data_IF_771590792422
#
_entry.id   IF_771590792422
#
_cell.length_a   1.000
_cell.length_b   1.000
_cell.length_c   1.000
_cell.angle_alpha   90.00
_cell.angle_beta   90.00
_cell.angle_gamma   90.00
#
_symmetry.space_group_name_H-M   'P 1'
#
loop_
_entity.id
_entity.type
_entity.pdbx_description
1 polymer ?
#
# COMPACT_ATOMS: atom_id res chain seq x y z
N UNK A 1 5.68 26.93 -46.81
CA UNK A 1 4.07 26.75 -47.20
C UNK A 1 3.96 25.18 -46.67
N UNK A 2 3.06 24.90 -45.51
CA UNK A 2 2.59 23.83 -45.57
C UNK A 2 3.20 22.48 -45.43
N UNK A 3 3.67 21.74 -43.74
CA UNK A 3 2.20 20.85 -43.25
C UNK A 3 2.79 21.31 -41.32
N UNK A 4 1.79 22.04 -40.64
CA UNK A 4 1.43 21.89 -39.57
C UNK A 4 0.29 21.02 -39.40
N UNK A 5 0.43 20.11 -38.86
CA UNK A 5 -0.57 19.62 -37.40
C UNK A 5 -1.05 18.29 -37.40
N UNK A 6 -0.69 17.74 -36.03
CA UNK A 6 -1.49 17.31 -34.88
C UNK A 6 -0.69 17.12 -33.65
N UNK A 7 -1.06 18.29 -32.84
CA UNK A 7 -0.86 18.37 -31.38
C UNK A 7 -2.56 19.43 -30.89
N UNK A 8 -2.90 17.90 -30.10
CA UNK A 8 -3.73 18.49 -29.06
C UNK A 8 -4.20 17.30 -28.58
N UNK A 9 -4.02 16.90 -27.26
CA UNK A 9 -5.00 16.92 -25.80
C UNK A 9 -5.46 15.51 -25.64
N UNK A 10 -4.77 14.89 -24.68
CA UNK A 10 -5.04 14.01 -23.24
C UNK A 10 -4.24 13.61 -21.89
N UNK A 11 -3.28 14.31 -22.19
CA UNK A 11 -2.62 13.77 -20.61
C UNK A 11 -2.21 14.64 -19.62
N UNK A 12 -2.57 16.16 -19.84
CA UNK A 12 -2.27 17.00 -18.68
C UNK A 12 -3.70 17.08 -17.76
N UNK A 13 -4.84 16.35 -17.62
CA UNK A 13 -5.59 16.80 -16.59
C UNK A 13 -5.60 16.36 -15.00
N UNK A 14 -4.66 15.68 -14.96
CA UNK A 14 -4.45 14.57 -13.32
C UNK A 14 -3.67 16.32 -12.46
N UNK A 15 -3.31 17.74 -12.86
CA UNK A 15 -2.70 18.34 -12.10
C UNK A 15 -3.23 19.75 -12.14
N UNK A 16 -3.77 20.22 -13.12
CA UNK A 16 -4.87 21.42 -13.28
C UNK A 16 -6.18 20.97 -13.41
N UNK A 17 -6.93 21.42 -12.65
CA UNK A 17 -8.65 21.41 -12.91
C UNK A 17 -9.27 20.67 -12.95
N UNK A 18 -10.52 20.93 -11.86
CA UNK A 18 -11.78 20.59 -11.19
C UNK A 18 -12.25 19.57 -12.29
N UNK A 19 -12.89 18.74 -10.99
CA UNK A 19 -13.89 17.32 -11.05
C UNK A 19 -15.28 17.81 -11.42
N UNK A 20 -16.18 17.18 -12.50
CA UNK A 20 -17.18 17.11 -12.84
C UNK A 20 -17.57 15.36 -12.89
N UNK A 21 -18.76 15.10 -12.53
CA UNK A 21 -18.83 13.76 -12.73
C UNK A 21 -18.62 13.29 -13.96
N UNK A 22 -18.75 11.76 -13.57
CA UNK A 22 -19.65 10.43 -14.55
C UNK A 22 -17.93 9.69 -15.54
N UNK A 23 -17.93 8.08 -15.08
CA UNK A 23 -19.13 7.23 -15.22
C UNK A 23 -18.41 6.23 -15.39
N UNK A 24 -18.90 4.99 -14.87
CA UNK A 24 -18.00 3.73 -15.41
C UNK A 24 -18.47 3.25 -16.73
N UNK A 25 -17.59 2.24 -17.09
CA UNK A 25 -17.89 1.56 -18.34
C UNK A 25 -16.52 0.35 -18.45
N UNK A 26 -17.35 -0.76 -17.80
CA UNK A 26 -16.45 -2.16 -17.96
C UNK A 26 -16.52 -2.83 -19.19
N UNK A 27 -15.51 -3.95 -19.66
CA UNK A 27 -15.58 -4.48 -20.69
C UNK A 27 -15.22 -5.70 -20.10
N UNK A 28 -16.72 -6.69 -20.26
CA UNK A 28 -16.70 -7.95 -20.10
C UNK A 28 -15.56 -9.03 -21.77
N UNK A 29 -14.68 -9.77 -21.48
CA UNK A 29 -14.82 -10.87 -22.23
C UNK A 29 -14.26 -12.33 -21.94
N UNK A 30 -13.67 -13.14 -22.01
CA UNK A 30 -14.30 -14.62 -21.72
C UNK A 30 -13.01 -15.20 -21.15
N UNK A 31 -13.49 -16.17 -20.47
CA UNK A 31 -12.95 -17.45 -19.40
C UNK A 31 -11.33 -18.22 -20.79
N UNK A 32 -10.93 -18.38 -19.51
CA UNK A 32 -9.63 -19.50 -19.64
C UNK A 32 -7.97 -19.11 -20.23
N UNK A 33 -6.97 -19.01 -19.02
CA UNK A 33 -5.64 -19.21 -19.58
C UNK A 33 -5.13 -17.56 -19.83
N UNK A 34 -5.09 -16.61 -19.06
CA UNK A 34 -4.09 -15.59 -18.80
C UNK A 34 -3.77 -15.20 -17.33
N UNK A 35 -2.79 -16.11 -17.40
CA UNK A 35 -1.93 -15.30 -15.74
C UNK A 35 -1.00 -14.10 -16.00
N UNK A 36 -1.79 -12.69 -16.24
CA UNK A 36 -1.34 -11.48 -16.16
C UNK A 36 -1.92 -11.24 -14.72
N UNK A 37 -1.47 -11.19 -14.02
CA UNK A 37 -1.43 -10.68 -12.31
C UNK A 37 -1.43 -9.48 -12.77
N UNK A 38 -2.22 -8.71 -13.00
CA UNK A 38 -2.64 -7.24 -13.08
C UNK A 38 -2.28 -6.98 -11.54
N UNK A 39 -1.00 -6.71 -11.25
CA UNK A 39 -0.52 -6.10 -10.19
C UNK A 39 -1.38 -5.43 -9.31
N UNK A 40 -2.03 -6.12 -8.13
CA UNK A 40 -2.66 -5.74 -6.81
C UNK A 40 -1.58 -4.44 -6.41
N UNK A 41 -2.11 -3.43 -6.32
CA UNK A 41 -0.96 -2.22 -6.33
C UNK A 41 -1.35 -2.23 -4.78
N UNK A 42 -0.20 -3.14 -3.90
CA UNK A 42 -0.26 -2.82 -2.15
C UNK A 42 0.79 -1.67 -1.49
N UNK A 43 -0.20 -0.82 -1.14
CA UNK A 43 0.73 0.19 -0.19
C UNK A 43 1.75 -0.70 0.76
N UNK A 44 1.37 -1.31 1.30
CA UNK A 44 2.40 -2.41 2.74
C UNK A 44 2.74 -3.10 1.77
N UNK A 45 3.94 -3.59 2.74
CA UNK A 45 5.01 -5.06 2.12
C UNK A 45 4.58 -5.94 2.83
N UNK A 46 4.98 -7.11 1.98
CA UNK A 46 4.71 -8.95 2.76
C UNK A 46 5.36 -8.50 3.87
N UNK A 47 5.80 -8.07 4.70
CA UNK A 47 6.42 -8.04 5.56
C UNK A 47 4.95 -7.84 6.98
N UNK A 48 4.41 -6.57 6.72
CA UNK A 48 3.58 -5.82 7.22
C UNK A 48 2.56 -6.71 7.11
N UNK A 49 2.16 -7.09 6.41
CA UNK A 49 0.61 -8.03 5.65
C UNK A 49 0.87 -9.33 6.40
N UNK A 50 2.04 -10.26 6.25
CA UNK A 50 2.44 -11.44 6.62
C UNK A 50 1.20 -12.36 5.46
N UNK A 51 0.81 -12.41 4.59
CA UNK A 51 -0.49 -13.04 4.20
C UNK A 51 -0.01 -14.33 3.39
N UNK A 52 1.50 -14.40 3.06
CA UNK A 52 2.20 -15.51 3.00
C UNK A 52 1.94 -16.72 3.96
N UNK A 53 2.68 -16.10 5.19
CA UNK A 53 2.72 -17.03 6.12
C UNK A 53 1.62 -17.68 6.73
N UNK A 54 0.61 -16.77 6.82
CA UNK A 54 -1.01 -17.19 7.07
C UNK A 54 -1.12 -18.49 6.18
N UNK A 55 -1.17 -17.83 5.10
CA UNK A 55 -1.85 -18.99 3.83
C UNK A 55 -0.69 -20.25 4.48
N UNK A 56 0.77 -20.59 4.54
CA UNK A 56 1.30 -21.27 5.24
C UNK A 56 0.63 -22.15 6.21
N UNK A 57 0.27 -21.41 7.20
CA UNK A 57 -0.05 -21.57 8.43
C UNK A 57 -1.52 -22.40 8.02
N UNK A 58 -2.37 -21.89 7.31
CA UNK A 58 -3.36 -22.31 6.92
C UNK A 58 -3.53 -23.85 6.31
N UNK A 59 -2.97 -23.88 5.62
CA UNK A 59 -1.97 -25.10 5.16
C UNK A 59 -1.54 -26.41 6.15
N UNK A 60 -0.34 -26.05 6.86
CA UNK A 60 -0.49 -26.59 7.79
C UNK A 60 -1.37 -27.38 9.11
N UNK A 61 -2.70 -26.32 8.81
CA UNK A 61 -3.69 -26.74 9.95
C UNK A 61 -4.54 -27.67 9.07
N UNK A 62 -4.74 -27.43 7.54
CA UNK A 62 -5.38 -28.37 7.12
C UNK A 62 -5.30 -29.57 6.70
N UNK A 63 -3.77 -29.98 7.21
CA UNK A 63 -3.36 -31.04 6.69
C UNK A 63 -3.37 -32.16 8.32
N UNK A 64 -2.84 -31.28 8.81
CA UNK A 64 -3.61 -32.08 10.59
C UNK A 64 -4.94 -32.39 11.03
N UNK A 65 -6.05 -31.87 10.09
CA UNK A 65 -7.23 -32.07 9.90
C UNK A 65 -7.87 -33.35 9.20
N UNK A 66 -7.51 -33.15 8.02
CA UNK A 66 -7.40 -34.62 7.12
C UNK A 66 -7.79 -35.75 7.50
N UNK A 67 -6.83 -36.02 9.11
CA UNK A 67 -6.98 -37.24 9.43
C UNK A 67 -7.90 -37.34 10.36
N UNK A 68 -8.24 -36.69 11.01
CA UNK A 68 -9.49 -36.68 11.97
C UNK A 68 -11.08 -36.26 12.04
N UNK A 69 -11.80 -36.48 12.09
CA UNK A 69 -13.07 -36.05 12.70
C UNK A 69 -14.17 -34.73 11.66
N UNK A 70 -14.98 -35.62 10.84
CA UNK A 70 -15.82 -34.81 10.58
C UNK A 70 -15.54 -33.29 9.69
N UNK A 71 -16.27 -32.47 9.24
CA UNK A 71 -16.26 -31.22 8.90
C UNK A 71 -16.33 -30.39 10.07
N UNK A 72 -15.15 -30.12 10.45
CA UNK A 72 -15.41 -29.47 11.62
C UNK A 72 -16.24 -27.77 11.71
N UNK A 73 -16.05 -27.37 10.27
CA UNK A 73 -16.84 -25.59 10.59
C UNK A 73 -18.38 -26.20 10.63
N UNK A 74 -18.76 -27.96 10.28
CA UNK A 74 -20.41 -27.93 10.65
C UNK A 74 -20.42 -28.50 12.14
N UNK A 75 -19.29 -29.14 12.60
CA UNK A 75 -19.45 -29.26 14.10
C UNK A 75 -19.03 -28.23 15.05
N UNK A 76 -18.41 -26.64 14.83
CA UNK A 76 -18.58 -25.74 14.97
C UNK A 76 -19.55 -24.89 14.85
N UNK A 77 -20.55 -24.68 13.85
CA UNK A 77 -21.72 -24.22 13.51
C UNK A 77 -23.17 -24.83 14.05
N UNK A 78 -22.82 -26.00 14.73
CA UNK A 78 -23.69 -26.57 15.75
C UNK A 78 -23.10 -26.66 17.05
N UNK A 79 -22.25 -26.11 17.42
CA UNK A 79 -21.70 -25.69 18.87
C UNK A 79 -22.53 -24.14 18.90
N UNK A 80 -22.08 -23.41 17.44
CA UNK A 80 -22.68 -21.76 17.61
C UNK A 80 -24.25 -21.88 18.17
N UNK A 81 -24.58 -22.84 17.47
CA UNK A 81 -26.52 -22.94 17.42
C UNK A 81 -27.21 -23.51 19.07
N UNK A 82 -26.36 -24.36 19.49
CA UNK A 82 -26.25 -24.46 21.26
C UNK A 82 -25.61 -23.54 22.20
N UNK A 83 -25.32 -22.76 21.47
CA UNK A 83 -24.48 -21.22 22.22
C UNK A 83 -23.50 -21.95 23.39
N UNK A 84 -22.98 -22.86 22.83
CA UNK A 84 -21.90 -23.22 23.99
C UNK A 84 -20.23 -22.67 23.62
N UNK A 85 -19.69 -22.09 25.01
CA UNK A 85 -18.72 -21.09 25.28
C UNK A 85 -17.39 -21.90 24.06
N UNK A 86 -17.00 -20.58 23.15
CA UNK A 86 -16.06 -20.54 22.27
C UNK A 86 -14.75 -20.63 22.68
N UNK A 87 -13.66 -21.60 22.86
CA UNK A 87 -12.77 -21.70 23.30
C UNK A 87 -11.38 -20.85 22.11
N UNK A 88 -10.68 -20.63 22.71
CA UNK A 88 -9.59 -19.65 22.01
C UNK A 88 -8.93 -20.85 20.79
N UNK A 89 -8.69 -21.72 21.41
CA UNK A 89 -8.09 -22.92 20.12
C UNK A 89 -8.95 -23.11 19.20
N UNK A 90 -10.18 -23.29 18.94
CA UNK A 90 -11.05 -23.63 18.86
C UNK A 90 -11.93 -22.36 17.77
N UNK A 91 -11.91 -21.16 18.09
CA UNK A 91 -11.73 -20.45 16.84
C UNK A 91 -10.19 -19.72 15.98
N UNK A 92 -9.12 -20.07 17.21
CA UNK A 92 -8.25 -20.05 16.39
C UNK A 92 -8.22 -21.07 15.03
N UNK A 93 -8.77 -21.97 15.23
CA UNK A 93 -8.73 -23.19 14.26
C UNK A 93 -10.02 -23.13 13.37
N UNK A 94 -10.82 -22.36 13.57
CA UNK A 94 -12.00 -21.62 12.68
C UNK A 94 -11.09 -20.76 11.44
N UNK A 95 -10.69 -19.94 12.29
CA UNK A 95 -10.31 -18.54 11.05
C UNK A 95 -8.99 -19.10 10.06
N UNK A 96 -8.51 -20.82 10.74
CA UNK A 96 -7.60 -20.91 9.59
C UNK A 96 -8.01 -22.07 8.69
N UNK A 97 -9.44 -22.25 9.08
CA UNK A 97 -9.83 -23.42 8.01
C UNK A 97 -10.84 -22.69 7.13
N UNK A 98 -11.61 -21.49 7.43
CA UNK A 98 -12.25 -20.76 6.33
C UNK A 98 -11.73 -20.62 5.16
N UNK A 99 -12.06 -20.97 4.20
CA UNK A 99 -11.50 -20.96 2.76
C UNK A 99 -12.74 -20.28 1.77
N UNK A 100 -13.87 -20.39 2.09
CA UNK A 100 -14.99 -19.26 1.15
C UNK A 100 -15.70 -18.05 2.03
N UNK A 101 -15.95 -17.49 0.83
CA UNK A 101 -16.78 -16.06 1.49
C UNK A 101 -18.18 -16.48 2.50
N UNK A 102 -18.66 -17.45 2.06
CA UNK A 102 -19.57 -17.61 3.03
C UNK A 102 -19.20 -17.86 4.70
N UNK A 103 -17.81 -18.56 4.76
CA UNK A 103 -17.41 -19.23 5.31
C UNK A 103 -17.07 -17.55 6.79
N UNK A 104 -17.19 -16.34 5.99
CA UNK A 104 -16.89 -15.31 6.65
C UNK A 104 -18.38 -15.12 7.75
N UNK A 105 -18.93 -14.72 7.14
CA UNK A 105 -20.61 -14.81 7.98
C UNK A 105 -20.32 -15.84 9.56
N UNK A 106 -19.92 -16.99 9.64
CA UNK A 106 -19.51 -17.34 10.85
C UNK A 106 -18.25 -17.46 11.34
N UNK A 107 -17.12 -17.02 10.70
CA UNK A 107 -16.01 -16.13 11.23
C UNK A 107 -16.08 -15.23 12.03
N UNK A 108 -17.06 -14.54 11.49
CA UNK A 108 -17.60 -12.74 12.26
C UNK A 108 -18.28 -13.23 13.56
N UNK A 109 -19.00 -14.06 13.10
CA UNK A 109 -20.47 -14.53 14.10
C UNK A 109 -19.65 -14.35 15.30
N UNK A 110 -18.67 -15.50 15.48
CA UNK A 110 -17.61 -16.49 15.96
C UNK A 110 -16.84 -15.53 16.98
N UNK A 111 -16.10 -14.08 15.87
CA UNK A 111 -15.57 -13.31 16.77
C UNK A 111 -15.92 -12.18 17.75
N UNK A 112 -17.33 -12.21 17.10
CA UNK A 112 -18.16 -11.09 18.15
C UNK A 112 -18.52 -11.95 19.42
N UNK A 113 -19.31 -13.25 19.16
CA UNK A 113 -19.26 -14.03 20.16
C UNK A 113 -18.05 -14.10 21.52
N UNK A 114 -16.58 -14.56 20.87
CA UNK A 114 -15.97 -14.58 21.80
C UNK A 114 -15.07 -13.41 22.26
N UNK A 115 -15.24 -12.29 21.43
CA UNK A 115 -15.10 -10.60 22.37
C UNK A 115 -16.32 -10.52 23.32
N UNK A 116 -17.60 -11.11 23.02
CA UNK A 116 -18.45 -10.59 24.27
C UNK A 116 -18.14 -11.65 25.46
N UNK A 117 -18.00 -12.92 25.06
CA UNK A 117 -17.71 -13.97 26.23
C UNK A 117 -16.66 -13.76 26.78
N UNK A 118 -15.19 -12.82 26.32
CA UNK A 118 -14.32 -12.89 26.62
C UNK A 118 -13.45 -11.45 27.30
N UNK A 119 -14.87 -10.87 27.38
CA UNK A 119 -14.40 -9.19 27.76
C UNK A 119 -13.72 -8.59 28.65
N UNK A 120 -13.91 -9.28 29.85
CA UNK A 120 -13.42 -9.22 31.13
C UNK A 120 -11.91 -10.05 31.37
N UNK A 121 -11.72 -10.95 30.55
CA UNK A 121 -10.70 -11.55 30.40
C UNK A 121 -9.03 -10.67 29.93
N UNK A 122 -7.96 -10.72 30.85
CA UNK A 122 -7.09 -10.64 29.96
C UNK A 122 -6.75 -11.14 28.92
N UNK A 123 -6.64 -9.97 27.89
CA UNK A 123 -6.55 -10.73 26.30
C UNK A 123 -4.89 -11.67 26.41
N UNK A 124 -5.28 -12.95 25.67
CA UNK A 124 -4.28 -13.91 26.32
C UNK A 124 -2.95 -13.79 25.33
N UNK A 125 -2.18 -14.15 25.09
CA UNK A 125 -1.26 -13.51 24.09
C UNK A 125 -1.29 -13.65 22.62
N UNK A 126 -2.78 -14.78 22.40
CA UNK A 126 -3.03 -14.87 20.82
C UNK A 126 -3.61 -13.35 20.36
N UNK A 127 -3.40 -12.95 19.15
CA UNK A 127 -4.21 -11.68 18.91
C UNK A 127 -4.76 -12.07 17.23
N UNK A 128 -5.99 -11.63 17.92
CA UNK A 128 -7.18 -12.22 16.49
C UNK A 128 -7.70 -11.76 15.38
N UNK A 129 -7.28 -9.89 16.12
CA UNK A 129 -8.07 -9.41 15.40
C UNK A 129 -6.65 -9.14 13.54
N UNK A 130 -5.38 -9.34 13.74
CA UNK A 130 -4.67 -9.12 11.90
C UNK A 130 -4.98 -10.36 11.81
N UNK A 131 -5.09 -11.81 12.52
CA UNK A 131 -5.95 -13.13 12.12
C UNK A 131 -6.64 -12.81 11.15
N UNK A 132 -7.67 -12.42 11.75
CA UNK A 132 -9.26 -12.15 10.83
C UNK A 132 -9.11 -11.10 9.70
N UNK A 133 -8.02 -10.36 9.82
CA UNK A 133 -7.84 -9.45 9.06
C UNK A 133 -7.44 -9.91 7.26
N UNK A 134 -6.19 -10.32 7.97
CA UNK A 134 -5.72 -11.31 6.81
C UNK A 134 -6.91 -12.59 6.22
N UNK A 135 -7.77 -13.08 6.91
CA UNK A 135 -8.26 -14.16 6.45
C UNK A 135 -9.57 -13.00 5.41
N UNK A 136 -10.04 -12.05 5.96
CA UNK A 136 -10.95 -11.36 5.38
C UNK A 136 -9.95 -10.35 3.71
N UNK A 137 -8.91 -10.31 3.91
CA UNK A 137 -7.80 -10.13 2.59
C UNK A 137 -7.88 -11.38 1.82
N UNK A 138 -7.44 -12.38 2.55
CA UNK A 138 -7.60 -13.89 1.28
C UNK A 138 -8.84 -14.15 0.49
N UNK A 139 -9.89 -13.58 1.16
CA UNK A 139 -11.13 -13.70 0.70
C UNK A 139 -11.48 -12.52 -0.10
N UNK A 140 -11.52 -11.65 -0.41
CA UNK A 140 -11.59 -10.14 -0.82
C UNK A 140 -12.83 -9.61 -0.07
N UNK A 141 -13.23 -9.59 1.49
CA UNK A 141 -14.21 -9.03 2.17
C UNK A 141 -13.93 -8.08 2.99
N UNK A 142 -13.33 -7.35 1.84
CA UNK A 142 -12.95 -5.59 2.42
C UNK A 142 -13.84 -4.72 3.27
N UNK A 143 -15.73 -5.03 2.99
CA UNK A 143 -16.38 -4.32 3.56
C UNK A 143 -16.82 -5.29 4.94
N UNK A 144 -16.87 -6.74 4.93
CA UNK A 144 -17.50 -6.98 6.12
C UNK A 144 -15.94 -6.44 7.17
N UNK A 145 -14.84 -6.98 6.60
CA UNK A 145 -13.40 -6.15 7.44
C UNK A 145 -13.77 -4.81 8.21
N UNK A 146 -14.05 -4.07 7.02
CA UNK A 146 -14.61 -2.54 7.60
C UNK A 146 -15.92 -2.07 8.81
N UNK A 147 -16.72 -2.98 7.99
CA UNK A 147 -18.18 -3.40 8.89
C UNK A 147 -17.58 -3.65 10.58
N UNK A 148 -16.85 -4.49 10.52
CA UNK A 148 -16.40 -5.61 11.85
C UNK A 148 -15.15 -4.71 12.64
N UNK A 149 -14.25 -3.99 12.06
CA UNK A 149 -13.81 -3.23 12.61
C UNK A 149 -13.64 -1.95 13.31
N UNK A 150 -14.99 -1.36 12.32
CA UNK A 150 -15.62 -0.25 12.69
C UNK A 150 -16.93 -0.17 14.13
N UNK A 151 -16.93 -1.72 14.20
CA UNK A 151 -18.04 -1.95 15.03
C UNK A 151 -18.42 -1.69 16.21
N UNK A 152 -18.74 -0.92 16.99
CA UNK A 152 -18.52 -0.32 17.79
C UNK A 152 -18.31 -1.32 19.64
N UNK A 153 -19.38 -2.76 19.12
CA UNK A 153 -19.51 -4.02 19.90
C UNK A 153 -18.13 -5.01 20.25
N UNK A 154 -17.17 -4.31 18.70
CA UNK A 154 -15.69 -4.68 18.63
C UNK A 154 -14.98 -3.99 19.43
N UNK A 155 -15.19 -2.52 20.28
CA UNK A 155 -14.15 -1.98 20.61
C UNK A 155 -13.41 -2.80 21.82
N UNK A 156 -12.08 -2.92 21.57
CA UNK A 156 -11.30 -3.74 22.77
C UNK A 156 -10.58 -5.08 22.00
N UNK A 157 -11.29 -5.87 20.91
CA UNK A 157 -11.24 -6.62 20.40
C UNK A 157 -9.33 -6.17 19.05
N UNK A 158 -9.78 -5.10 18.89
CA UNK A 158 -8.57 -4.96 17.66
C UNK A 158 -7.74 -4.05 18.09
N UNK A 159 -7.13 -4.13 18.73
CA UNK A 159 -6.23 -3.59 20.00
C UNK A 159 -4.89 -3.18 19.28
N UNK A 160 -4.16 -3.65 18.05
CA UNK A 160 -2.97 -4.01 17.13
C UNK A 160 -3.32 -2.84 15.81
N UNK A 161 -2.64 -1.90 15.54
CA UNK A 161 -2.62 -1.15 14.74
C UNK A 161 -2.54 -2.21 13.64
N UNK A 162 -1.58 -3.30 13.47
CA UNK A 162 -1.99 -4.29 12.01
C UNK A 162 -2.89 -4.40 11.81
N UNK A 163 -4.11 -4.79 12.29
CA UNK A 163 -5.69 -5.11 12.25
C UNK A 163 -6.18 -4.03 10.70
N UNK A 164 -6.24 -2.49 11.60
CA UNK A 164 -6.15 -1.69 11.14
C UNK A 164 -5.85 -1.17 9.54
N UNK A 165 -4.21 -1.75 9.90
CA UNK A 165 -3.48 -1.12 8.40
C UNK A 165 -3.83 -2.05 7.27
N UNK A 166 -3.86 -3.23 7.74
CA UNK A 166 -4.12 -4.81 7.06
C UNK A 166 -6.11 -3.69 6.40
N UNK A 167 -6.49 -3.56 7.09
CA UNK A 167 -7.73 -2.98 6.70
C UNK A 167 -7.88 -1.43 5.61
N UNK A 168 -7.43 -0.81 5.97
CA UNK A 168 -6.87 -0.09 5.12
C UNK A 168 -6.39 -0.08 3.83
N UNK A 169 -5.33 -0.96 3.97
CA UNK A 169 -4.83 -1.30 2.88
C UNK A 169 -5.64 -2.03 1.93
N UNK A 170 -6.46 -2.83 2.22
CA UNK A 170 -7.25 -3.45 1.46
C UNK A 170 -7.87 -2.48 0.95
N UNK A 171 -9.17 -1.54 1.74
CA UNK A 171 -9.53 -0.43 0.61
C UNK A 171 -9.31 0.20 0.21
N UNK A 172 -7.61 0.64 0.21
CA UNK A 172 -7.24 1.40 -0.54
C UNK A 172 -6.94 0.95 -2.32
N UNK A 173 -6.99 -0.78 -2.28
CA UNK A 173 -6.56 -1.22 -3.14
C UNK A 173 -7.78 -0.97 -4.13
N UNK A 174 -9.10 -1.38 -3.37
CA UNK A 174 -9.92 -1.48 -3.81
C UNK A 174 -10.81 0.42 -4.22
N UNK A 175 -10.27 1.32 -3.89
CA UNK A 175 -10.28 2.41 -3.87
C UNK A 175 -11.13 3.44 -3.04
N UNK A 176 -11.58 2.45 -1.83
CA UNK A 176 -12.50 2.59 -1.17
C UNK A 176 -11.60 4.05 0.05
N UNK A 177 -12.03 4.74 -0.58
CA UNK A 177 -10.84 5.92 0.61
C UNK A 177 -11.82 6.74 1.30
N UNK A 178 -13.06 7.07 1.32
CA UNK A 178 -13.60 7.51 2.07
C UNK A 178 -13.77 6.19 3.72
N UNK A 179 -14.40 5.60 3.30
CA UNK A 179 -13.75 3.94 4.01
C UNK A 179 -12.59 3.73 5.11
N UNK A 180 -11.87 3.88 4.36
CA UNK A 180 -10.57 3.86 4.56
C UNK A 180 -10.33 4.98 5.42
N UNK A 181 -10.62 6.30 5.24
CA UNK A 181 -10.43 7.58 6.30
C UNK A 181 -11.28 7.18 7.49
N UNK A 182 -12.40 6.72 7.56
CA UNK A 182 -13.03 6.26 8.83
C UNK A 182 -12.46 5.34 9.57
N UNK A 183 -11.86 4.65 9.09
CA UNK A 183 -10.98 3.74 9.82
C UNK A 183 -9.87 4.30 10.82
N UNK A 184 -9.47 4.89 9.74
CA UNK A 184 -8.23 5.97 10.20
C UNK A 184 -9.01 6.71 12.00
N UNK A 185 -9.93 7.31 11.30
CA UNK A 185 -10.78 7.85 12.29
C UNK A 185 -10.98 7.18 14.07
N UNK A 186 -11.65 5.84 13.34
CA UNK A 186 -12.05 4.69 14.54
C UNK A 186 -10.85 4.33 15.26
N UNK A 187 -9.40 4.58 14.37
CA UNK A 187 -8.22 4.12 15.06
C UNK A 187 -7.42 4.99 16.11
N UNK A 188 -8.06 6.53 16.07
CA UNK A 188 -7.61 7.53 16.41
C UNK A 188 -8.36 7.75 17.56
N UNK A 189 -9.80 7.15 17.48
CA UNK A 189 -10.84 7.19 18.50
C UNK A 189 -10.38 6.15 19.38
N UNK A 190 -10.33 5.37 19.56
CA UNK A 190 -10.03 4.04 20.01
C UNK A 190 -8.56 4.27 21.06
N UNK A 191 -7.99 5.56 20.58
CA UNK A 191 -6.56 5.77 21.36
C UNK A 191 -5.24 4.88 20.82
N UNK A 192 -5.31 4.29 19.58
CA UNK A 192 -4.32 3.39 19.33
C UNK A 192 -3.66 4.73 18.60
N UNK A 193 -2.11 4.73 19.00
CA UNK A 193 -0.86 5.20 18.05
C UNK A 193 -0.92 5.28 16.87
N UNK A 194 -0.68 5.68 15.88
CA UNK A 194 -0.32 5.66 14.74
C UNK A 194 0.98 5.45 14.38
N UNK A 195 1.21 4.26 14.08
CA UNK A 195 3.05 3.49 13.54
C UNK A 195 3.33 4.04 12.35
N UNK A 196 4.34 3.35 12.48
CA UNK A 196 5.23 4.01 10.41
C UNK A 196 4.38 3.59 9.46
N UNK A 197 3.78 2.25 9.42
CA UNK A 197 3.39 2.19 8.46
C UNK A 197 1.82 2.66 8.21
N UNK A 198 0.99 3.27 9.74
CA UNK A 198 -0.37 3.71 9.78
C UNK A 198 -0.05 5.42 9.00
N UNK A 199 0.90 6.07 9.19
CA UNK A 199 1.16 7.53 8.92
C UNK A 199 1.13 7.00 7.58
N UNK A 200 1.71 6.49 7.16
CA UNK A 200 2.29 6.22 5.46
C UNK A 200 0.75 5.93 4.66
N UNK A 201 -0.03 5.01 5.27
CA UNK A 201 -1.13 4.48 5.00
C UNK A 201 -2.36 6.13 5.05
N UNK A 202 -2.13 6.42 5.96
CA UNK A 202 -2.84 8.15 6.15
C UNK A 202 -2.56 9.06 5.49
N UNK A 203 -1.58 9.88 5.23
CA UNK A 203 -1.08 10.39 4.21
C UNK A 203 -1.02 9.84 2.77
N UNK A 204 -1.08 8.60 2.40
CA UNK A 204 -1.98 7.99 1.29
C UNK A 204 -3.48 8.15 0.57
N UNK A 205 -3.68 7.48 1.98
CA UNK A 205 -5.54 8.14 1.48
C UNK A 205 -5.55 9.43 1.63
N UNK A 206 -5.11 10.30 2.27
CA UNK A 206 -5.37 11.89 2.04
C UNK A 206 -4.82 12.20 0.73
N UNK A 207 -3.82 11.81 0.41
CA UNK A 207 -2.98 12.15 -0.99
C UNK A 207 -4.33 11.94 -2.09
N UNK A 208 -5.30 10.64 -1.81
CA UNK A 208 -6.22 9.85 -2.94
C UNK A 208 -7.51 10.76 -2.93
N UNK A 209 -7.75 11.12 -1.67
CA UNK A 209 -9.27 11.57 -1.54
C UNK A 209 -9.29 13.68 -2.06
N UNK A 210 -8.05 13.63 -1.69
CA UNK A 210 -7.45 15.16 -2.62
C UNK A 210 -8.81 16.55 -2.84
N UNK A 211 -8.89 16.38 -1.62
CA UNK A 211 -9.99 17.60 -0.46
C UNK A 211 -9.43 18.60 0.17
N UNK A 212 -9.83 19.33 0.52
CA UNK A 212 -9.58 20.40 1.54
C UNK A 212 -9.82 20.10 3.01
N UNK A 213 -10.47 19.07 3.15
CA UNK A 213 -10.81 18.80 4.54
C UNK A 213 -9.48 17.42 4.96
N UNK A 214 -8.99 16.74 3.90
CA UNK A 214 -8.19 15.50 4.00
C UNK A 214 -6.61 16.03 3.26
N UNK A 215 -6.50 17.38 2.83
CA UNK A 215 -5.02 18.03 3.00
C UNK A 215 -4.86 18.16 4.70
N UNK A 216 -5.74 19.60 4.87
CA UNK A 216 -5.86 19.73 6.42
C UNK A 216 -5.37 18.61 7.54
N UNK A 217 -6.03 17.29 7.18
CA UNK A 217 -5.92 16.32 7.98
C UNK A 217 -4.59 15.43 7.72
N UNK A 218 -4.53 15.87 6.68
CA UNK A 218 -2.10 15.31 6.65
C UNK A 218 -1.74 15.84 6.63
N UNK A 219 -1.92 17.80 6.71
CA UNK A 219 -0.82 18.87 7.30
C UNK A 219 -0.78 18.36 9.15
N UNK A 220 -2.24 18.21 9.57
CA UNK A 220 -2.18 18.20 10.74
C UNK A 220 -1.19 16.97 11.23
N UNK A 221 -1.64 15.63 10.70
CA UNK A 221 -0.78 14.54 10.99
C UNK A 221 0.53 14.66 10.84
N UNK A 222 1.06 15.57 10.04
CA UNK A 222 2.61 15.12 9.65
C UNK A 222 3.45 16.66 10.97
N UNK A 223 2.01 17.14 11.13
CA UNK A 223 2.68 18.52 12.23
C UNK A 223 2.59 17.27 14.02
N UNK A 224 2.02 16.77 13.72
CA UNK A 224 1.95 15.80 15.30
C UNK A 224 2.54 15.04 15.43
N UNK A 225 3.48 14.16 14.27
CA UNK A 225 4.40 13.55 14.10
C UNK A 225 5.47 14.02 14.69
N UNK A 226 6.02 15.62 14.07
CA UNK A 226 6.85 16.49 14.19
C UNK A 226 6.74 16.20 15.56
N UNK A 227 6.38 17.47 16.06
CA UNK A 227 5.87 17.74 17.62
C UNK A 227 5.95 16.51 18.92
N UNK A 228 5.88 15.32 18.13
CA UNK A 228 6.61 14.16 18.92
C UNK A 228 7.71 13.73 18.95
N UNK A 229 8.39 14.13 18.02
CA UNK A 229 9.86 13.64 17.64
C UNK A 229 9.86 12.72 17.08
N UNK A 230 8.62 12.35 16.14
CA UNK A 230 8.72 10.63 15.74
C UNK A 230 8.91 11.08 13.89
N UNK A 231 9.78 9.97 13.78
CA UNK A 231 10.54 9.92 12.53
C UNK A 231 9.25 9.66 11.23
N UNK A 232 9.22 10.86 10.72
CA UNK A 232 7.91 10.69 9.25
C UNK A 232 8.82 9.40 8.00
N UNK A 233 8.11 8.56 8.05
CA UNK A 233 8.32 7.21 6.69
C UNK A 233 8.63 8.57 5.58
N UNK A 234 9.71 8.49 4.68
CA UNK A 234 10.07 9.16 3.48
C UNK A 234 8.96 9.03 2.59
N UNK A 235 8.07 7.47 2.34
CA UNK A 235 6.65 7.75 1.54
C UNK A 235 5.71 8.79 1.87
N UNK A 236 5.48 9.02 3.74
CA UNK A 236 4.39 9.72 3.82
C UNK A 236 4.60 10.80 3.27
N UNK A 237 6.14 11.72 3.68
CA UNK A 237 6.52 13.20 2.98
C UNK A 237 6.36 12.87 1.44
N UNK A 238 6.89 11.79 0.64
CA UNK A 238 6.31 12.46 -0.26
C UNK A 238 4.66 12.71 -0.90
N UNK A 239 4.33 11.46 -0.36
CA UNK A 239 2.64 11.76 -0.28
C UNK A 239 1.66 12.87 0.14
N UNK A 240 2.17 13.42 1.14
CA UNK A 240 1.68 14.69 1.56
C UNK A 240 2.89 16.00 0.85
N UNK A 241 3.35 15.59 -0.19
CA UNK A 241 4.19 16.84 -1.18
C UNK A 241 3.46 16.65 -2.36
N UNK A 242 3.38 15.75 -2.77
CA UNK A 242 2.63 16.00 -3.67
C UNK A 242 1.06 15.74 -3.55
N UNK A 243 0.47 15.84 -2.36
CA UNK A 243 -1.27 16.47 -1.94
C UNK A 243 -0.99 17.79 -2.10
N UNK A 244 0.08 18.42 -1.12
CA UNK A 244 0.36 20.00 -1.26
C UNK A 244 0.27 20.38 -2.85
N UNK A 245 1.00 19.91 -3.74
CA UNK A 245 1.31 20.13 -5.04
C UNK A 245 -0.18 19.97 -5.34
N UNK A 246 -1.17 19.06 -5.42
CA UNK A 246 -2.34 18.79 -6.10
C UNK A 246 -3.09 20.10 -5.24
N UNK A 247 -3.16 20.82 -4.13
CA UNK A 247 -3.51 21.97 -3.76
C UNK A 247 -2.84 23.27 -4.37
N UNK A 248 -2.24 23.19 -5.18
CA UNK A 248 -1.48 24.20 -5.82
C UNK A 248 -0.84 25.17 -3.91
N UNK A 249 -0.26 24.66 -3.30
CA UNK A 249 0.25 25.03 -1.76
C UNK A 249 2.01 24.85 -2.15
N UNK A 250 2.47 25.27 -3.42
CA UNK A 250 3.60 25.01 -3.30
C UNK A 250 4.94 25.92 -2.25
N UNK A 251 4.67 26.35 -1.70
CA UNK A 251 5.59 26.67 -0.32
C UNK A 251 5.06 25.69 0.64
N UNK A 252 4.24 25.12 1.55
CA UNK A 252 4.18 23.72 2.15
C UNK A 252 4.32 22.54 1.04
N UNK A 253 4.39 22.25 -0.13
CA UNK A 253 5.01 21.39 -0.86
C UNK A 253 6.58 21.64 -0.54
N UNK A 254 7.25 23.21 -0.51
CA UNK A 254 8.95 22.73 -0.37
C UNK A 254 9.10 22.58 0.96
N UNK A 255 8.34 22.90 1.78
CA UNK A 255 8.43 23.18 3.44
C UNK A 255 8.82 21.33 3.83
N UNK A 256 7.48 20.68 3.56
CA UNK A 256 7.49 19.14 3.01
C UNK A 256 8.57 18.55 2.50
N UNK A 257 9.16 18.43 1.56
CA UNK A 257 9.86 17.72 0.84
C UNK A 257 11.48 18.56 1.59
N UNK A 258 11.56 19.28 1.99
CA UNK A 258 12.81 19.43 3.15
C UNK A 258 12.93 18.42 3.97
N UNK A 259 11.85 17.78 4.29
CA UNK A 259 12.03 17.06 5.52
C UNK A 259 12.17 15.21 4.88
N UNK A 260 12.27 15.45 3.64
CA UNK A 260 12.24 13.64 2.74
C UNK A 260 14.17 13.77 3.15
N UNK A 261 14.35 12.76 4.28
CA UNK A 261 15.84 11.97 4.32
C UNK A 261 16.13 10.82 3.27
N UNK A 262 17.55 11.76 2.64
CA UNK A 262 17.75 11.05 1.10
C UNK A 262 16.84 10.70 0.11
N UNK A 263 17.21 11.97 -0.41
CA UNK A 263 16.46 13.21 -1.78
C UNK A 263 16.86 11.83 -2.90
N UNK A 264 17.89 11.24 -2.72
CA UNK A 264 18.45 10.65 -4.27
C UNK A 264 17.62 9.41 -4.88
N UNK A 265 16.57 9.81 -4.66
CA UNK A 265 15.41 8.34 -5.35
C UNK A 265 14.62 9.36 -6.22
N UNK A 266 14.16 7.87 -7.89
CA UNK A 266 13.23 8.48 -8.44
C UNK A 266 12.24 9.45 -8.64
N UNK A 267 11.57 8.97 -7.51
CA UNK A 267 10.39 9.54 -7.02
C UNK A 267 10.35 11.01 -6.31
N UNK A 268 11.45 11.35 -5.61
CA UNK A 268 11.75 12.39 -4.75
C UNK A 268 12.70 13.47 -5.53
N UNK A 269 13.38 12.79 -7.09
CA UNK A 269 13.75 13.93 -7.82
C UNK A 269 12.75 14.49 -9.20
N UNK A 270 11.65 13.48 -9.39
CA UNK A 270 10.78 14.20 -10.09
C UNK A 270 9.83 15.33 -9.16
N UNK A 271 9.43 14.70 -8.09
CA UNK A 271 8.57 15.65 -7.12
C UNK A 271 9.83 16.86 -7.18
N UNK A 272 10.94 16.94 -6.82
CA UNK A 272 11.42 18.20 -6.93
C UNK A 272 11.93 19.48 -8.12
N UNK A 273 11.41 18.66 -9.34
CA UNK A 273 11.27 19.20 -10.72
C UNK A 273 10.09 19.82 -10.58
N UNK A 274 9.07 18.99 -10.17
CA UNK A 274 7.63 19.51 -10.15
C UNK A 274 7.38 20.63 -9.34
N UNK A 275 7.63 20.87 -7.98
CA UNK A 275 8.15 22.11 -6.82
C UNK A 275 8.37 23.26 -7.53
N UNK A 276 9.77 23.06 -7.94
CA UNK A 276 10.46 24.11 -8.96
C UNK A 276 9.93 24.88 -9.85
N UNK A 277 9.07 23.73 -10.97
CA UNK A 277 8.70 23.94 -12.08
C UNK A 277 7.09 25.12 -11.59
N UNK A 278 6.45 24.46 -10.61
CA UNK A 278 4.86 25.12 -10.31
C UNK A 278 5.46 26.57 -9.56
N UNK A 279 6.71 26.62 -8.80
CA UNK A 279 7.10 27.38 -8.22
C UNK A 279 7.53 28.81 -9.37
N UNK A 280 7.71 28.95 -10.59
CA UNK A 280 8.41 29.38 -11.56
C UNK A 280 9.83 29.49 -11.52
N UNK A 281 10.59 28.44 -10.97
CA UNK A 281 12.03 28.11 -10.93
C UNK A 281 12.54 27.43 -12.04
N UNK A 282 11.80 27.61 -13.22
CA UNK A 282 11.90 26.97 -14.47
C UNK A 282 13.59 26.58 -14.68
N UNK A 283 14.63 27.95 -14.35
CA UNK A 283 15.76 27.34 -14.82
C UNK A 283 16.36 26.64 -13.83
N UNK A 284 16.10 26.69 -12.36
CA UNK A 284 16.30 25.63 -11.28
C UNK A 284 16.02 24.24 -11.69
N UNK A 285 14.59 23.63 -11.94
CA UNK A 285 14.64 23.04 -12.69
C UNK A 285 15.09 22.12 -13.44
N UNK A 286 15.27 22.44 -14.98
CA UNK A 286 16.62 22.65 -16.14
C UNK A 286 17.57 22.08 -15.17
N UNK A 287 18.16 23.01 -14.75
CA UNK A 287 19.29 22.36 -13.92
C UNK A 287 19.70 21.03 -13.61
N UNK A 288 18.72 20.68 -12.46
CA UNK A 288 18.57 19.47 -11.81
C UNK A 288 18.22 18.53 -12.76
N UNK A 289 17.66 18.80 -14.00
CA UNK A 289 17.50 17.48 -15.04
C UNK A 289 18.55 17.06 -15.76
N UNK A 290 19.42 18.46 -16.03
CA UNK A 290 20.68 18.09 -16.86
C UNK A 290 22.12 17.62 -15.67
N UNK A 291 21.99 18.00 -14.20
CA UNK A 291 22.74 17.63 -13.21
C UNK A 291 22.09 15.50 -13.25
N UNK A 292 20.95 15.48 -13.28
CA UNK A 292 20.53 14.08 -12.98
C UNK A 292 21.15 13.20 -14.86
N UNK A 293 21.21 13.77 -15.54
CA UNK A 293 21.76 13.14 -16.94
C UNK A 293 22.89 12.36 -16.99
N UNK A 294 22.93 11.15 -17.44
CA UNK A 294 24.03 10.21 -17.58
C UNK A 294 24.71 11.07 -18.47
N UNK A 295 26.36 10.64 -18.46
CA UNK A 295 27.22 10.63 -19.88
C UNK A 295 26.96 9.34 -20.44
N UNK A 296 26.54 9.58 -22.08
CA UNK A 296 26.62 8.90 -22.68
C UNK A 296 26.72 7.37 -23.11
N UNK A 297 27.90 6.86 -22.29
CA UNK A 297 28.49 5.57 -21.85
C UNK A 297 28.26 4.92 -20.65
N UNK A 298 27.42 5.52 -20.07
CA UNK A 298 27.58 4.80 -18.41
C UNK A 298 26.42 3.66 -18.17
N UNK A 299 27.13 2.44 -18.21
CA UNK A 299 26.43 1.37 -18.31
C UNK A 299 26.29 0.47 -16.78
N UNK A 300 26.79 0.74 -16.14
CA UNK A 300 26.81 0.86 -14.52
C UNK A 300 26.14 1.60 -13.64
N UNK A 301 25.80 2.97 -14.27
CA UNK A 301 25.09 3.61 -13.04
C UNK A 301 23.60 3.47 -13.59
N UNK A 302 22.85 3.38 -12.15
CA UNK A 302 21.32 3.40 -12.27
C UNK A 302 20.64 5.07 -13.32
N UNK A 303 20.02 4.56 -14.38
CA UNK A 303 19.57 6.08 -15.01
C UNK A 303 18.59 6.34 -14.02
N UNK A 304 18.38 7.82 -13.66
CA UNK A 304 17.76 8.26 -12.92
C UNK A 304 16.81 8.48 -14.78
N UNK A 305 15.44 8.06 -13.96
CA UNK A 305 14.15 8.36 -14.94
C UNK A 305 13.26 9.33 -14.46
N UNK A 306 12.41 10.22 -15.22
CA UNK A 306 11.35 11.30 -15.11
C UNK A 306 10.24 10.83 -15.59
N UNK A 307 9.21 11.09 -14.84
CA UNK A 307 7.76 10.76 -15.51
C UNK A 307 7.02 11.49 -16.53
N UNK A 308 7.05 11.16 -17.69
CA UNK A 308 6.51 12.11 -18.53
C UNK A 308 5.37 13.60 -18.16
N UNK A 309 4.55 13.16 -17.34
CA UNK A 309 4.16 13.97 -16.30
C UNK A 309 4.74 15.27 -15.86
N UNK A 310 5.68 14.98 -15.71
CA UNK A 310 6.85 16.00 -15.24
C UNK A 310 7.22 17.07 -16.13
N UNK A 311 7.87 15.86 -17.22
CA UNK A 311 8.47 16.68 -18.48
C UNK A 311 7.07 17.72 -19.18
N UNK A 312 6.45 16.91 -19.51
CA UNK A 312 4.82 17.66 -19.68
C UNK A 312 4.81 18.85 -19.28
N UNK A 313 4.52 19.00 -17.83
CA UNK A 313 4.39 20.19 -16.73
C UNK A 313 5.69 21.08 -17.44
N UNK A 314 6.41 20.54 -17.76
CA UNK A 314 8.05 21.74 -17.65
C UNK A 314 7.46 22.14 -19.00
N UNK A 315 7.60 21.45 -20.15
CA UNK A 315 7.36 22.01 -21.49
C UNK A 315 5.89 23.15 -21.01
N UNK A 316 5.31 22.63 -21.04
CA UNK A 316 3.84 23.63 -20.56
C UNK A 316 4.03 25.03 -20.05
N UNK A 317 5.07 25.40 -19.03
CA UNK A 317 5.35 25.99 -18.05
C UNK A 317 6.61 27.08 -19.45
N UNK A 318 6.87 25.96 -19.95
CA UNK A 318 8.03 27.53 -20.58
C UNK A 318 7.63 27.77 -22.42
N UNK A 319 6.52 27.16 -22.63
CA UNK A 319 6.00 27.66 -23.92
C UNK A 319 5.92 29.14 -24.33
N UNK A 320 6.47 29.51 -24.74
CA UNK A 320 6.36 31.05 -25.21
C UNK A 320 7.72 32.06 -24.49
N UNK A 321 8.19 31.11 -23.77
CA UNK A 321 9.64 31.73 -22.65
C UNK A 321 11.09 31.54 -23.80
N UNK A 322 12.00 32.25 -23.83
CA UNK A 322 13.34 32.51 -24.12
C UNK A 322 13.95 30.93 -23.87
N UNK A 323 13.27 29.87 -22.88
CA UNK A 323 14.14 28.74 -22.63
C UNK A 323 13.12 28.00 -22.92
N UNK A 324 12.20 28.19 -24.64
CA UNK A 324 11.22 27.19 -24.81
C UNK A 324 12.10 25.81 -25.54
N UNK A 325 12.80 26.28 -26.43
CA UNK A 325 13.47 25.59 -27.50
C UNK A 325 14.82 24.92 -26.25
N UNK A 326 15.84 25.47 -25.24
CA UNK A 326 16.24 24.64 -24.84
C UNK A 326 15.81 23.98 -23.87
N UNK A 327 14.66 23.59 -23.17
CA UNK A 327 13.69 22.71 -22.74
C UNK A 327 13.36 21.60 -24.04
N UNK A 328 13.09 21.66 -24.88
CA UNK A 328 12.29 20.87 -25.84
C UNK A 328 13.62 19.85 -26.68
N UNK A 329 15.12 20.36 -26.77
CA UNK A 329 16.15 20.08 -26.92
C UNK A 329 16.68 18.75 -25.87
N UNK A 330 16.43 19.29 -24.55
CA UNK A 330 16.58 18.45 -23.33
C UNK A 330 15.75 17.25 -23.38
N UNK A 331 14.41 17.69 -23.44
CA UNK A 331 13.04 16.43 -23.22
C UNK A 331 13.95 15.45 -24.56
N UNK A 332 14.06 16.15 -26.00
CA UNK A 332 14.11 15.30 -27.22
C UNK A 332 15.08 14.24 -26.54
N UNK A 333 16.56 14.78 -26.22
CA UNK A 333 17.46 14.15 -25.45
C UNK A 333 17.16 12.88 -24.64
N UNK A 334 16.44 13.23 -23.51
CA UNK A 334 15.52 12.26 -22.30
C UNK A 334 14.99 10.98 -22.94
N UNK A 335 14.48 11.82 -23.91
CA UNK A 335 13.59 10.21 -24.29
C UNK A 335 14.66 9.51 -25.59
N UNK A 336 15.54 9.88 -25.95
CA UNK A 336 16.82 9.33 -27.18
C UNK A 336 17.42 8.20 -25.96
N UNK A 337 17.76 8.85 -25.07
CA UNK A 337 18.22 8.33 -23.59
C UNK A 337 17.68 7.03 -23.04
N UNK A 338 16.19 7.38 -22.82
CA UNK A 338 15.43 6.18 -22.70
C UNK A 338 15.65 6.75 -21.37
N UNK A 339 15.67 8.02 -20.84
CA UNK A 339 15.66 8.78 -19.15
C UNK A 339 14.23 9.42 -18.89
N UNK A 340 13.18 8.95 -19.56
CA UNK A 340 11.55 9.37 -19.85
C UNK A 340 11.12 7.82 -19.72
N UNK A 341 10.22 7.97 -18.74
CA UNK A 341 9.03 7.03 -18.06
C UNK A 341 7.29 7.53 -18.41
N UNK A 342 6.58 6.31 -18.92
CA UNK A 342 5.21 6.93 -19.22
C UNK A 342 4.70 6.28 -17.44
N UNK A 343 5.32 5.76 -16.31
CA UNK A 343 5.10 5.52 -14.96
C UNK A 343 4.91 6.90 -14.60
N UNK A 344 3.02 7.20 -14.22
CA UNK A 344 2.81 8.42 -13.62
C UNK A 344 3.64 8.77 -12.11
N UNK A 345 3.39 9.59 -11.73
CA UNK A 345 3.87 10.06 -10.31
C UNK A 345 2.60 9.48 -9.36
N UNK A 346 1.36 9.31 -9.92
CA UNK A 346 0.87 8.48 -9.38
C UNK A 346 0.85 7.09 -9.01
N UNK A 347 1.53 6.69 -9.57
CA UNK A 347 2.11 5.14 -10.08
C UNK A 347 3.03 5.22 -9.51
N UNK A 348 4.28 5.60 -9.10
CA UNK A 348 5.64 5.99 -8.81
C UNK A 348 5.05 6.17 -7.17
N UNK A 349 4.28 6.79 -6.56
CA UNK A 349 3.72 7.22 -5.26
C UNK A 349 2.96 5.83 -5.09
N UNK A 350 2.32 5.09 -5.53
CA UNK A 350 1.44 3.86 -4.84
C UNK A 350 2.10 2.69 -5.07
N UNK A 351 3.05 2.45 -5.76
CA UNK A 351 3.91 1.39 -6.14
C UNK A 351 4.42 0.68 -4.76
N UNK A 352 4.32 -0.83 -4.75
CA UNK A 352 4.53 -1.48 -3.80
C UNK A 352 5.81 -1.24 -3.23
N UNK A 353 6.77 -1.17 -2.01
CA UNK A 353 8.49 -1.46 -1.76
C UNK A 353 8.79 -2.54 -2.43
N UNK A 354 9.74 -2.72 -3.24
CA UNK A 354 10.19 -3.91 -3.94
C UNK A 354 10.56 -5.28 -2.58
N UNK A 355 10.41 -5.83 -2.62
CA UNK A 355 10.68 -6.94 -1.54
C UNK A 355 11.67 -7.26 -2.01
N UNK A 356 12.98 -7.15 -0.49
CA UNK A 356 14.01 -7.86 -1.65
C UNK A 356 13.80 -9.42 -0.11
N UNK A 357 14.21 -10.36 -1.54
CA UNK A 357 13.85 -11.84 -1.18
C UNK A 357 15.23 -11.96 -0.33
N UNK A 358 15.03 -11.62 1.16
CA UNK A 358 16.44 -12.69 1.74
C UNK A 358 16.40 -13.74 1.31
N UNK A 359 17.72 -14.74 0.72
CA UNK A 359 17.69 -15.97 0.51
C UNK A 359 17.05 -17.04 1.57
N UNK A 360 15.98 -17.62 1.57
CA UNK A 360 15.81 -18.60 2.63
C UNK A 360 17.24 -19.36 3.00
N UNK A 361 17.50 -19.02 4.10
CA UNK A 361 18.41 -20.03 4.91
C UNK A 361 17.42 -20.91 5.09
N UNK A 362 17.95 -21.83 4.17
CA UNK A 362 17.23 -23.78 4.63
C UNK A 362 17.95 -23.79 5.90
N UNK A 363 17.45 -23.51 7.36
CA UNK A 363 17.38 -23.83 8.20
C UNK A 363 17.82 -25.62 8.56
N UNK A 364 18.70 -26.04 8.62
CA UNK A 364 19.22 -26.95 8.48
C UNK A 364 18.41 -28.23 8.59
N UNK A 365 17.76 -28.71 7.28
CA UNK A 365 17.25 -30.24 7.19
C UNK A 365 18.36 -30.94 7.55
N UNK A 366 17.81 -31.67 8.62
CA UNK A 366 19.23 -33.03 8.61
C UNK A 366 18.87 -33.61 7.76
N UNK A 367 19.64 -33.72 6.57
CA UNK A 367 20.08 -34.69 5.57
C UNK A 367 19.77 -36.18 6.12
N UNK A 368 18.53 -36.92 5.91
CA UNK A 368 18.51 -38.14 5.68
C UNK A 368 19.14 -38.66 3.91
N UNK A 369 19.58 -39.31 4.65
CA UNK A 369 20.04 -40.52 3.02
C UNK A 369 19.26 -41.00 2.60
N UNK A 370 18.88 -40.54 1.44
CA UNK A 370 17.71 -41.79 0.71
C UNK A 370 17.86 -42.68 0.56
N UNK A 371 19.18 -43.16 0.73
CA UNK A 371 19.34 -44.43 0.98
C UNK A 371 19.25 -45.43 1.87
N UNK A 372 19.48 -44.82 2.79
CA UNK A 372 19.36 -46.23 4.61
C UNK A 372 18.68 -45.41 5.88
N UNK A 373 17.60 -44.46 5.45
CA UNK A 373 16.65 -43.65 6.18
C UNK A 373 16.87 -44.02 7.81
N UNK A 374 18.29 -43.83 8.25
CA UNK A 374 19.26 -43.16 9.52
C UNK A 374 19.46 -41.97 9.27
N UNK A 375 19.87 -41.41 10.69
CA UNK A 375 20.49 -40.42 10.69
C UNK A 375 22.00 -40.11 10.70
N UNK A 376 22.72 -39.24 10.16
CA UNK A 376 24.17 -38.90 10.28
C UNK A 376 24.41 -38.61 11.59
N UNK A 377 25.31 -39.06 12.25
CA UNK A 377 26.36 -39.09 13.43
C UNK A 377 27.24 -38.02 12.72
N UNK A 378 27.09 -36.65 13.37
CA UNK A 378 28.47 -35.99 13.16
C UNK A 378 29.52 -36.36 14.57
N UNK A 379 30.64 -37.13 13.55
CA UNK A 379 31.62 -37.31 14.76
C UNK A 379 32.45 -35.93 14.71
N UNK A 380 32.62 -35.72 15.91
CA UNK A 380 33.44 -34.73 16.52
C UNK A 380 34.93 -34.80 16.45
N UNK A 381 35.83 -34.10 15.35
CA UNK A 381 37.26 -34.17 15.82
C UNK A 381 37.89 -32.82 16.57
#
# INVERSE_FOLDING_TARGET
>A
MALLGRFAGKCCRSLLSDFSKGGFCGVSQPGWLQCCIEAKRHLLSENVIRLQEFQQKKLAVAHKITGSEGNFLELFKQKMQRNELILRDELKLLLHLCERPEDMEIAREAVFRYNKENRFLMHGDFRFGPVFMRLCYELEQEELAAATITDKDMKGFFIEPTSFNIAIDMLFIKGSYKRAMDILRTMKDQGLSFNKDTVMLATAVCYKLNTADSYKTCTDLIEEQQTKGQMIPRRACCFAVALALRQNDTEKARSLYLQILNMHGKLSLNLKVVILTMAGDVSGAISLILAARLPKNSFFVKKMEFSQEVVDLLLLRTNGSQLQKEVEEIVSQLEEDGQVTEQTLDNMLCSTPGWKRKPFLMENRKKISQRTLRPQQLFSE
#
